data_IF_406061244934
#
_entry.id   IF_406061244934
#
_cell.length_a   1.000
_cell.length_b   1.000
_cell.length_c   1.000
_cell.angle_alpha   90.00
_cell.angle_beta   90.00
_cell.angle_gamma   90.00
#
_symmetry.space_group_name_H-M   'P 1'
#
loop_
_entity.id
_entity.type
_entity.pdbx_description
1 polymer ?
#
# COMPACT_ATOMS: atom_id res chain seq x y z
N UNK A 1 -17.66 30.75 -17.96
CA UNK A 1 -17.78 29.59 -16.82
C UNK A 1 -17.16 28.00 -18.02
N UNK A 2 -18.17 28.27 -19.35
CA UNK A 2 -17.98 26.87 -20.01
C UNK A 2 -16.09 26.36 -20.36
N UNK A 3 -15.07 27.44 -20.63
CA UNK A 3 -13.94 27.40 -21.22
C UNK A 3 -13.17 26.94 -19.40
N UNK A 4 -13.46 27.11 -18.22
CA UNK A 4 -12.82 26.44 -17.00
C UNK A 4 -13.60 25.31 -16.69
N UNK A 5 -15.04 25.13 -17.68
CA UNK A 5 -15.62 23.57 -17.22
C UNK A 5 -14.97 22.27 -18.39
N UNK A 6 -14.35 23.04 -19.25
CA UNK A 6 -13.61 22.26 -20.21
C UNK A 6 -12.25 21.75 -19.92
N UNK A 7 -11.43 23.15 -19.41
CA UNK A 7 -10.18 22.73 -18.84
C UNK A 7 -10.11 21.90 -17.51
N UNK A 8 -11.27 21.89 -16.48
CA UNK A 8 -11.19 21.15 -15.58
C UNK A 8 -11.82 19.25 -15.73
N UNK A 9 -12.07 19.40 -16.79
CA UNK A 9 -12.71 17.82 -17.77
C UNK A 9 -11.37 16.92 -18.15
N UNK A 10 -10.51 17.84 -18.92
CA UNK A 10 -9.53 17.22 -19.65
C UNK A 10 -8.24 17.36 -19.13
N UNK A 11 -8.05 18.39 -17.60
CA UNK A 11 -7.21 17.78 -16.51
C UNK A 11 -7.28 16.38 -15.93
N UNK A 12 -8.50 16.01 -15.68
CA UNK A 12 -9.53 14.57 -14.75
C UNK A 12 -8.66 13.62 -16.06
N UNK A 13 -9.30 14.10 -17.26
CA UNK A 13 -8.68 12.63 -18.13
C UNK A 13 -7.62 12.08 -17.98
N UNK A 14 -6.58 13.54 -18.39
CA UNK A 14 -5.38 13.33 -18.72
C UNK A 14 -4.55 12.61 -17.37
N UNK A 15 -5.00 13.11 -15.71
CA UNK A 15 -4.65 11.91 -15.00
C UNK A 15 -5.03 11.01 -15.01
N UNK A 16 -6.29 9.82 -15.36
CA UNK A 16 -7.09 8.72 -15.22
C UNK A 16 -6.18 7.85 -16.00
N UNK A 17 -5.71 8.72 -17.27
CA UNK A 17 -4.81 8.30 -18.41
C UNK A 17 -2.88 8.12 -17.81
N UNK A 18 -2.37 8.66 -17.55
CA UNK A 18 -1.45 8.94 -16.52
C UNK A 18 -1.95 7.76 -15.59
N UNK A 19 -2.39 7.95 -14.68
CA UNK A 19 -2.40 6.92 -13.59
C UNK A 19 -2.80 5.82 -13.93
N UNK A 20 -3.60 4.83 -15.15
CA UNK A 20 -3.63 4.05 -15.77
C UNK A 20 -2.47 3.37 -16.30
N UNK A 21 -1.39 4.60 -17.28
CA UNK A 21 -0.41 3.96 -17.62
C UNK A 21 0.78 3.87 -16.61
N UNK A 22 0.31 4.03 -15.41
CA UNK A 22 1.74 3.78 -14.42
C UNK A 22 1.48 2.63 -14.12
N UNK A 23 -0.04 2.93 -13.66
CA UNK A 23 -0.16 1.44 -12.84
C UNK A 23 0.28 0.19 -13.82
N UNK A 24 -0.22 0.22 -15.10
CA UNK A 24 0.51 -0.99 -16.44
C UNK A 24 1.59 -1.02 -15.88
N UNK A 25 2.09 -0.43 -16.54
CA UNK A 25 3.77 -0.19 -16.34
C UNK A 25 4.40 -0.98 -15.44
N UNK A 26 3.44 -0.97 -14.24
CA UNK A 26 4.50 -1.18 -12.73
C UNK A 26 3.89 -2.51 -12.45
N UNK A 27 2.48 -2.97 -13.05
CA UNK A 27 2.01 -4.75 -13.21
C UNK A 27 3.21 -5.09 -14.02
N UNK A 28 3.39 -4.94 -15.35
CA UNK A 28 4.09 -5.18 -16.48
C UNK A 28 5.75 -5.48 -15.80
N UNK A 29 6.34 -4.56 -15.70
CA UNK A 29 7.45 -4.64 -14.74
C UNK A 29 7.68 -5.72 -14.06
N UNK A 30 6.74 -5.87 -13.01
CA UNK A 30 6.87 -6.39 -11.90
C UNK A 30 6.38 -7.75 -12.27
N UNK A 31 5.09 -8.50 -13.29
CA UNK A 31 5.08 -9.85 -13.74
C UNK A 31 6.81 -10.31 -14.64
N UNK A 32 7.16 -8.93 -15.51
CA UNK A 32 8.26 -9.74 -16.44
C UNK A 32 9.64 -9.96 -15.53
N UNK A 33 9.97 -9.20 -14.78
CA UNK A 33 11.02 -9.58 -13.51
C UNK A 33 10.91 -10.74 -13.20
N UNK A 34 9.80 -11.60 -13.16
CA UNK A 34 9.29 -12.47 -12.24
C UNK A 34 9.70 -13.74 -13.04
N UNK A 35 9.59 -13.76 -14.49
CA UNK A 35 9.13 -14.54 -15.93
C UNK A 35 10.40 -14.56 -16.34
N UNK A 36 11.72 -14.00 -15.54
CA UNK A 36 13.14 -13.83 -16.04
C UNK A 36 13.45 -12.95 -16.87
N UNK A 37 12.78 -12.24 -17.61
CA UNK A 37 13.08 -11.06 -18.66
C UNK A 37 13.59 -9.70 -17.90
N UNK A 38 15.22 -9.70 -18.24
CA UNK A 38 15.84 -8.84 -17.83
C UNK A 38 15.82 -7.47 -19.12
N UNK A 39 14.86 -6.60 -19.26
CA UNK A 39 14.20 -5.51 -19.76
C UNK A 39 14.45 -4.07 -19.46
N UNK A 40 15.75 -3.80 -19.82
CA UNK A 40 15.95 -2.06 -19.64
C UNK A 40 14.90 -1.21 -20.04
N UNK A 41 14.46 -1.78 -21.51
CA UNK A 41 13.02 -1.35 -22.01
C UNK A 41 12.13 -0.74 -21.20
N UNK A 42 11.65 -1.83 -20.11
CA UNK A 42 10.38 -1.93 -19.07
C UNK A 42 10.58 -0.75 -17.69
N UNK A 43 11.91 -1.06 -17.60
CA UNK A 43 12.55 0.04 -16.52
C UNK A 43 12.16 1.50 -16.94
N UNK A 44 12.62 1.74 -18.05
CA UNK A 44 12.55 3.15 -19.21
C UNK A 44 10.99 3.33 -18.78
N UNK A 45 9.81 2.60 -19.51
CA UNK A 45 8.82 2.72 -19.51
C UNK A 45 8.06 2.67 -18.13
N UNK A 46 8.31 2.42 -17.16
CA UNK A 46 8.16 2.65 -16.06
C UNK A 46 8.36 3.96 -15.02
N UNK A 47 9.61 4.15 -15.83
CA UNK A 47 9.90 5.89 -15.22
C UNK A 47 9.33 6.88 -15.87
N UNK A 48 9.01 6.77 -17.06
CA UNK A 48 8.31 7.54 -18.17
C UNK A 48 6.76 7.88 -17.35
N UNK A 49 6.18 6.64 -17.44
CA UNK A 49 4.79 6.30 -17.06
C UNK A 49 4.82 7.26 -15.45
N UNK A 50 5.77 7.20 -14.49
CA UNK A 50 5.63 7.45 -13.09
C UNK A 50 6.18 9.32 -13.44
N UNK A 51 6.87 9.42 -14.21
CA UNK A 51 6.75 10.99 -14.55
C UNK A 51 5.54 11.52 -15.16
N UNK A 52 5.35 10.99 -15.52
CA UNK A 52 3.34 11.63 -16.42
C UNK A 52 2.86 11.44 -15.39
N UNK A 53 2.39 10.44 -14.22
CA UNK A 53 1.82 10.69 -13.45
C UNK A 53 2.18 11.62 -12.01
N UNK A 54 3.36 11.84 -12.23
CA UNK A 54 3.51 12.77 -11.10
C UNK A 54 3.08 14.53 -11.54
N UNK A 55 3.54 14.70 -12.92
CA UNK A 55 3.44 15.81 -13.20
C UNK A 55 1.89 16.11 -14.06
N UNK A 56 0.81 15.30 -14.42
CA UNK A 56 0.03 14.95 -14.35
C UNK A 56 -1.20 15.18 -12.87
N UNK A 57 -0.76 14.82 -11.62
CA UNK A 57 -1.29 14.89 -10.28
C UNK A 57 -0.83 16.52 -9.67
N UNK A 58 0.66 17.04 -10.09
CA UNK A 58 0.82 18.22 -9.68
C UNK A 58 -0.21 19.63 -10.36
N UNK A 59 -0.34 18.74 -11.29
CA UNK A 59 -1.19 20.04 -12.92
C UNK A 59 -2.55 20.02 -11.88
N UNK A 60 -3.08 18.78 -11.61
CA UNK A 60 -4.31 19.15 -10.65
C UNK A 60 -4.13 19.96 -9.78
N UNK A 61 -3.45 19.47 -8.40
CA UNK A 61 -3.24 20.29 -7.08
C UNK A 61 -3.06 21.71 -7.75
N UNK A 62 -2.50 21.77 -8.55
CA UNK A 62 -2.29 23.83 -9.05
C UNK A 62 -3.71 24.03 -9.85
N UNK A 63 -4.47 23.89 -10.49
CA UNK A 63 -4.99 24.09 -11.33
C UNK A 63 -6.60 24.21 -9.95
N UNK A 64 -6.79 23.12 -9.10
CA UNK A 64 -7.61 23.50 -7.93
C UNK A 64 -7.33 23.72 -6.49
N UNK A 65 -6.97 24.81 -6.66
CA UNK A 65 -7.00 25.41 -5.45
C UNK A 65 -7.99 25.33 -4.34
N UNK A 66 -8.89 24.78 -3.90
CA UNK A 66 -9.68 24.61 -3.25
C UNK A 66 -9.22 23.45 -2.15
N UNK A 67 -8.95 23.33 -0.50
CA UNK A 67 -8.56 22.82 0.32
C UNK A 67 -9.33 22.85 1.63
N UNK A 68 -9.62 21.48 2.09
CA UNK A 68 -9.62 21.33 3.26
C UNK A 68 -8.63 21.28 4.25
N UNK A 69 -8.11 21.73 5.02
CA UNK A 69 -6.74 21.45 5.68
C UNK A 69 -6.96 20.89 6.77
N UNK A 70 -6.83 19.23 6.74
CA UNK A 70 -6.70 18.46 7.33
C UNK A 70 -5.13 17.79 8.22
N UNK A 71 -4.83 17.34 9.01
CA UNK A 71 -3.63 16.88 9.51
C UNK A 71 -2.57 16.14 8.20
N UNK A 72 -3.08 15.02 7.39
CA UNK A 72 -2.24 14.49 6.52
C UNK A 72 -2.08 15.15 5.19
N UNK A 73 -2.82 16.73 4.85
CA UNK A 73 -2.23 17.35 3.84
C UNK A 73 -1.20 18.18 4.42
N UNK A 74 -0.72 18.71 5.52
CA UNK A 74 0.53 19.05 6.14
C UNK A 74 1.69 18.23 6.27
N UNK A 75 1.53 16.66 6.55
CA UNK A 75 2.10 15.73 6.24
C UNK A 75 2.62 15.18 4.54
N UNK A 76 1.51 15.25 3.75
CA UNK A 76 1.79 15.48 2.56
C UNK A 76 3.27 16.83 1.94
N UNK A 77 2.49 17.97 2.36
CA UNK A 77 3.31 18.84 1.85
C UNK A 77 4.51 18.80 2.79
N UNK A 78 4.84 18.73 3.91
CA UNK A 78 5.84 18.99 4.32
C UNK A 78 7.08 17.97 3.67
N UNK A 79 6.27 16.49 3.12
CA UNK A 79 7.03 15.33 2.59
C UNK A 79 7.50 15.87 1.35
N UNK A 80 6.36 16.54 0.41
CA UNK A 80 7.32 17.22 -0.82
C UNK A 80 8.21 18.36 -0.59
N UNK A 81 8.21 18.94 0.49
CA UNK A 81 9.19 20.00 0.27
C UNK A 81 10.58 19.59 1.20
N UNK A 82 10.57 18.37 2.16
CA UNK A 82 12.23 18.06 2.99
C UNK A 82 12.59 16.64 1.97
N UNK A 83 11.64 15.74 1.16
CA UNK A 83 12.11 14.89 0.38
C UNK A 83 13.29 14.73 -0.26
N UNK A 84 12.75 16.00 -1.33
CA UNK A 84 13.64 16.34 -2.26
C UNK A 84 15.06 16.97 -1.83
N UNK A 85 14.73 17.47 -0.72
CA UNK A 85 16.16 18.51 0.27
C UNK A 85 17.20 16.90 0.65
N UNK A 86 16.42 16.30 1.00
CA UNK A 86 17.36 15.04 1.75
C UNK A 86 17.49 14.00 0.51
N UNK A 87 17.40 13.66 -0.62
CA UNK A 87 17.30 13.10 -1.89
C UNK A 87 18.67 14.06 -2.63
N UNK A 88 18.81 15.39 -2.41
CA UNK A 88 19.87 16.45 -2.80
C UNK A 88 21.28 16.10 -2.18
N UNK A 89 20.80 15.99 -1.06
CA UNK A 89 21.63 16.50 0.09
C UNK A 89 22.99 14.90 -0.02
N UNK A 90 22.15 13.76 -0.40
CA UNK A 90 22.79 12.28 -0.52
C UNK A 90 22.83 12.12 -2.35
N UNK A 91 22.75 12.83 -2.61
CA UNK A 91 23.36 13.20 -4.22
C UNK A 91 22.41 11.67 -5.08
N UNK A 92 21.28 12.04 -4.63
CA UNK A 92 19.95 10.59 -5.57
C UNK A 92 19.84 10.94 -6.77
N UNK A 93 19.19 9.91 -7.94
CA UNK A 93 19.12 10.13 -8.97
C UNK A 93 17.94 10.83 -8.99
N UNK A 94 17.42 11.35 -10.40
CA UNK A 94 16.02 11.81 -11.08
C UNK A 94 15.12 10.89 -10.23
N UNK A 95 15.17 9.69 -10.61
CA UNK A 95 14.19 8.51 -10.27
C UNK A 95 13.65 8.26 -8.75
N UNK A 96 14.45 8.63 -8.07
CA UNK A 96 14.79 8.90 -6.67
C UNK A 96 13.45 9.70 -6.45
N UNK A 97 13.95 11.27 -6.71
CA UNK A 97 12.38 12.18 -6.65
C UNK A 97 11.49 12.07 -7.04
N UNK A 98 11.49 11.36 -8.39
CA UNK A 98 10.29 11.00 -9.22
C UNK A 98 9.35 9.98 -8.10
N UNK A 99 9.92 8.74 -7.87
CA UNK A 99 9.70 8.00 -6.58
C UNK A 99 8.58 8.13 -5.66
N UNK A 100 9.69 9.06 -5.01
CA UNK A 100 8.88 9.05 -3.38
C UNK A 100 8.24 10.58 -3.18
N UNK A 101 8.34 11.40 -4.66
CA UNK A 101 6.58 12.22 -4.83
C UNK A 101 5.55 11.61 -5.05
N UNK A 102 5.26 10.60 -5.74
CA UNK A 102 4.39 10.09 -5.87
C UNK A 102 3.15 9.84 -5.38
N UNK A 103 3.67 8.96 -4.12
CA UNK A 103 2.69 9.03 -3.02
C UNK A 103 1.68 10.39 -2.22
N UNK A 104 2.97 11.07 -2.04
CA UNK A 104 1.81 12.60 -1.47
C UNK A 104 1.02 13.66 -2.45
N UNK A 105 1.51 13.12 -4.04
CA UNK A 105 1.38 14.08 -5.32
C UNK A 105 -0.17 12.81 -5.27
N UNK A 106 -0.31 11.97 -5.46
CA UNK A 106 -1.73 10.88 -5.53
C UNK A 106 -2.60 11.05 -4.68
N UNK A 107 -2.35 11.36 -3.27
CA UNK A 107 -3.06 11.45 -2.59
C UNK A 107 -3.98 13.34 -2.58
N UNK A 108 -3.11 14.10 -2.93
CA UNK A 108 -3.34 15.67 -2.80
C UNK A 108 -4.48 15.62 -4.31
N UNK A 109 -3.92 15.25 -5.59
CA UNK A 109 -4.64 15.00 -6.67
C UNK A 109 -5.82 14.52 -6.40
N UNK A 110 -5.99 12.50 -5.76
CA UNK A 110 -7.13 11.96 -5.95
C UNK A 110 -7.66 12.94 -4.94
N UNK A 111 -7.67 13.46 -4.01
CA UNK A 111 -8.58 13.96 -2.64
C UNK A 111 -9.48 14.99 -3.35
N UNK A 112 -8.34 16.23 -4.00
CA UNK A 112 -8.81 17.28 -4.77
C UNK A 112 -9.97 16.87 -5.57
N UNK A 113 -9.66 15.69 -6.47
CA UNK A 113 -10.90 15.23 -7.50
C UNK A 113 -11.86 14.45 -6.77
N UNK A 114 -12.10 13.78 -6.11
CA UNK A 114 -13.40 13.34 -4.89
C UNK A 114 -13.82 14.38 -4.50
N UNK A 115 -13.60 15.22 -3.88
CA UNK A 115 -14.08 16.23 -3.44
C UNK A 115 -14.73 17.08 -3.98
N UNK A 116 -13.79 17.62 -5.40
CA UNK A 116 -15.11 18.20 -5.98
C UNK A 116 -15.84 17.56 -6.59
N UNK A 117 -16.22 16.27 -7.27
CA UNK A 117 -17.21 14.97 -7.87
C UNK A 117 -17.00 13.79 -7.02
N UNK A 118 -18.24 13.57 -6.09
CA UNK A 118 -17.96 12.49 -5.48
C UNK A 118 -18.59 11.25 -6.03
N UNK A 119 -18.96 11.45 -7.21
CA UNK A 119 -18.96 9.87 -8.15
C UNK A 119 -17.34 9.51 -8.46
N UNK A 120 -15.99 10.33 -8.96
CA UNK A 120 -15.25 9.96 -9.52
C UNK A 120 -14.88 8.77 -8.64
N UNK A 121 -15.06 8.97 -7.50
CA UNK A 121 -14.49 7.74 -6.60
C UNK A 121 -15.30 6.36 -7.12
N UNK A 122 -16.33 5.91 -7.93
CA UNK A 122 -16.91 4.83 -8.37
C UNK A 122 -15.49 4.90 -9.66
N UNK A 123 -15.13 5.91 -10.58
CA UNK A 123 -14.81 5.75 -11.71
C UNK A 123 -13.05 5.45 -10.99
N UNK A 124 -12.52 5.71 -10.25
CA UNK A 124 -11.50 5.50 -9.35
C UNK A 124 -11.79 4.08 -9.28
N UNK A 125 -12.81 3.01 -8.47
CA UNK A 125 -13.04 1.85 -8.55
C UNK A 125 -12.93 1.23 -9.64
N UNK A 126 -13.26 1.43 -10.67
CA UNK A 126 -13.84 0.59 -11.92
C UNK A 126 -12.47 0.78 -12.83
N UNK A 127 -11.40 1.59 -12.66
CA UNK A 127 -9.86 1.51 -13.33
C UNK A 127 -9.60 0.70 -12.52
N UNK A 128 -9.74 0.56 -10.62
CA UNK A 128 -8.82 -0.31 -9.80
C UNK A 128 -9.06 -2.02 -10.10
N UNK A 129 -10.44 -1.83 -10.73
CA UNK A 129 -10.83 -3.36 -10.86
C UNK A 129 -10.69 -4.04 -12.19
N UNK A 130 -10.28 -3.16 -13.02
CA UNK A 130 -8.96 -3.46 -14.45
C UNK A 130 -7.91 -3.53 -13.74
N UNK A 131 -7.17 -2.85 -13.21
CA UNK A 131 -5.64 -3.02 -12.64
C UNK A 131 -5.78 -4.46 -11.66
N UNK A 132 -6.83 -4.64 -10.69
CA UNK A 132 -6.82 -5.76 -10.44
C UNK A 132 -6.87 -7.26 -11.22
N UNK A 133 -7.43 -6.56 -12.04
CA UNK A 133 -7.59 -7.96 -13.20
C UNK A 133 -6.44 -8.07 -13.79
N UNK A 134 -5.79 -7.19 -14.34
CA UNK A 134 -4.43 -7.75 -14.81
C UNK A 134 -3.26 -7.85 -13.65
N UNK A 135 -3.11 -7.73 -12.45
CA UNK A 135 -2.47 -8.00 -11.36
C UNK A 135 -2.43 -9.60 -10.87
N UNK A 136 -4.04 -9.95 -11.40
CA UNK A 136 -4.30 -11.39 -10.70
C UNK A 136 -4.23 -12.41 -12.22
N UNK A 137 -4.01 -11.92 -13.45
CA UNK A 137 -3.57 -12.30 -14.18
C UNK A 137 -2.35 -12.75 -14.65
N UNK A 138 -1.53 -11.74 -14.06
CA UNK A 138 0.04 -12.13 -13.83
C UNK A 138 0.87 -12.82 -12.84
N UNK A 139 -0.35 -12.45 -11.75
CA UNK A 139 -0.29 -13.70 -10.37
C UNK A 139 -0.14 -15.01 -10.30
N UNK A 140 -1.48 -15.04 -11.49
CA UNK A 140 -1.90 -16.42 -11.77
C UNK A 140 -1.20 -17.30 -12.76
N UNK A 141 -0.54 -16.56 -14.05
CA UNK A 141 0.29 -17.17 -14.85
C UNK A 141 1.58 -17.09 -14.32
N UNK A 142 2.48 -16.67 -13.16
CA UNK A 142 3.60 -17.03 -12.64
C UNK A 142 3.11 -17.77 -11.66
N UNK A 143 2.56 -18.08 -10.89
CA UNK A 143 2.48 -19.53 -10.33
C UNK A 143 1.92 -20.97 -11.38
N UNK A 144 1.26 -20.65 -12.68
CA UNK A 144 1.38 -21.53 -13.33
C UNK A 144 2.59 -22.26 -14.38
N UNK A 145 3.95 -21.49 -14.39
CA UNK A 145 5.01 -21.27 -14.53
C UNK A 145 5.61 -21.62 -14.06
N UNK A 146 5.82 -21.40 -12.12
CA UNK A 146 6.27 -22.18 -11.20
C UNK A 146 5.78 -22.13 -10.07
N UNK A 147 5.10 -23.05 -9.56
CA UNK A 147 4.54 -23.54 -8.57
C UNK A 147 5.41 -23.22 -6.82
N UNK A 148 6.68 -22.89 -6.89
CA UNK A 148 7.57 -22.31 -5.58
C UNK A 148 8.03 -21.05 -6.04
N UNK A 149 7.32 -20.24 -7.03
CA UNK A 149 7.87 -18.63 -6.94
C UNK A 149 6.88 -17.89 -6.23
N UNK A 150 7.76 -17.15 -4.97
CA UNK A 150 6.93 -15.71 -4.31
C UNK A 150 6.86 -15.05 -5.30
N UNK A 151 5.90 -14.36 -5.61
CA UNK A 151 5.60 -13.70 -6.45
C UNK A 151 4.91 -11.85 -6.27
N UNK A 152 6.25 -10.99 -6.57
CA UNK A 152 5.67 -9.52 -5.31
C UNK A 152 4.58 -9.05 -6.66
N UNK A 153 3.95 -10.03 -7.79
CA UNK A 153 2.85 -9.24 -8.56
C UNK A 153 1.29 -9.36 -7.81
N UNK A 154 1.50 -10.42 -6.42
CA UNK A 154 0.53 -10.57 -5.59
C UNK A 154 -0.39 -9.62 -5.16
N UNK A 155 0.92 -8.65 -4.81
CA UNK A 155 0.60 -7.18 -3.91
C UNK A 155 -0.19 -6.16 -4.88
N UNK A 156 -0.28 -6.36 -6.31
CA UNK A 156 -1.26 -5.71 -7.16
C UNK A 156 -2.36 -6.22 -7.33
N UNK A 157 -2.69 -7.10 -6.69
CA UNK A 157 -3.93 -8.46 -6.81
C UNK A 157 -4.58 -7.74 -4.94
N UNK A 158 -3.92 -8.01 -3.52
CA UNK A 158 -3.71 -7.99 -2.41
C UNK A 158 -4.07 -6.41 -2.40
N UNK A 159 -3.12 -5.49 -2.79
CA UNK A 159 -3.60 -4.18 -2.03
C UNK A 159 -4.78 -3.10 -2.31
N UNK A 160 -5.09 -4.31 -3.35
CA UNK A 160 -6.64 -2.86 -3.91
C UNK A 160 -8.09 -3.86 -2.95
N UNK A 161 -7.49 -4.39 -1.76
CA UNK A 161 -8.99 -5.01 -1.42
C UNK A 161 -9.59 -3.59 -0.30
N UNK A 162 -8.72 -2.76 -0.17
CA UNK A 162 -9.50 -1.76 0.54
C UNK A 162 -10.61 -1.24 -0.53
N UNK A 163 -10.25 -0.74 -1.98
CA UNK A 163 -11.15 -0.29 -2.67
C UNK A 163 -12.34 -1.37 -3.17
N UNK A 164 -11.84 -2.22 -2.98
CA UNK A 164 -13.01 -3.52 -3.58
C UNK A 164 -13.76 -3.73 -2.76
N UNK A 165 -13.97 -3.30 -1.13
CA UNK A 165 -14.70 -3.51 0.05
C UNK A 165 -15.49 -2.52 -0.13
N UNK A 166 -15.45 -1.47 -0.82
CA UNK A 166 -16.14 -0.32 -0.92
C UNK A 166 -17.51 -0.64 -1.54
N UNK A 167 -18.41 -1.60 -1.24
CA UNK A 167 -20.08 -1.72 -2.02
C UNK A 167 -20.21 -1.35 -0.43
N UNK A 168 -21.61 -1.01 -0.86
CA UNK A 168 -22.56 -0.85 0.81
C UNK A 168 -23.16 -2.30 1.59
N UNK A 169 -23.33 -3.51 0.73
CA UNK A 169 -24.06 -5.19 1.40
C UNK A 169 -22.30 -5.76 1.95
N UNK A 170 -22.70 -5.84 3.45
CA UNK A 170 -22.05 -6.41 4.12
C UNK A 170 -21.84 -7.81 3.59
N UNK A 171 -22.59 -8.80 3.02
CA UNK A 171 -22.49 -10.01 2.17
C UNK A 171 -21.77 -9.72 1.10
N UNK A 172 -21.23 -9.09 0.31
CA UNK A 172 -20.28 -9.04 -0.83
C UNK A 172 -19.34 -8.21 -0.25
N UNK A 173 -19.02 -7.51 1.11
CA UNK A 173 -17.99 -7.52 1.55
C UNK A 173 -17.20 -9.04 1.86
N UNK A 174 -18.00 -9.53 2.60
CA UNK A 174 -17.87 -11.03 3.09
C UNK A 174 -16.97 -11.77 2.00
N UNK A 175 -17.96 -11.75 1.25
CA UNK A 175 -17.51 -12.78 -0.11
C UNK A 175 -15.75 -12.52 -1.12
N UNK A 176 -15.97 -10.93 -0.78
CA UNK A 176 -14.61 -10.42 -1.14
C UNK A 176 -13.50 -10.85 -0.45
N UNK A 177 -13.89 -10.62 0.57
CA UNK A 177 -12.99 -11.04 2.30
C UNK A 177 -12.13 -12.57 1.91
N UNK A 178 -13.14 -13.57 1.58
CA UNK A 178 -13.14 -14.77 1.10
C UNK A 178 -12.15 -14.66 0.46
N UNK A 179 -12.28 -14.27 -0.89
CA UNK A 179 -11.85 -14.79 -2.07
C UNK A 179 -10.09 -14.30 -1.82
N UNK A 180 -9.95 -13.02 -1.08
CA UNK A 180 -8.70 -12.35 -1.11
C UNK A 180 -7.91 -13.40 -0.02
N UNK A 181 -8.45 -14.15 0.79
CA UNK A 181 -8.28 -14.79 2.02
C UNK A 181 -7.58 -16.24 0.93
N UNK A 182 -8.47 -16.61 -0.01
CA UNK A 182 -7.71 -17.73 -0.81
C UNK A 182 -6.75 -17.40 -1.74
N UNK A 183 -6.86 -16.04 -2.35
CA UNK A 183 -5.36 -15.32 -2.86
C UNK A 183 -4.15 -15.41 -2.33
N UNK A 184 -4.76 -15.23 -0.53
CA UNK A 184 -3.59 -14.76 0.48
C UNK A 184 -2.56 -16.24 0.26
N UNK A 185 -3.78 -17.31 0.74
CA UNK A 185 -2.88 -18.41 1.02
C UNK A 185 -2.60 -19.08 -0.62
N UNK A 186 -3.41 -18.91 -1.64
CA UNK A 186 -2.39 -19.67 -2.61
C UNK A 186 -0.98 -18.53 -3.26
N UNK A 187 -0.81 -17.71 -2.52
CA UNK A 187 0.28 -16.89 -2.95
C UNK A 187 1.58 -16.82 -2.18
N UNK A 188 1.47 -17.89 -0.92
CA UNK A 188 2.34 -18.28 -0.23
C UNK A 188 2.96 -17.31 0.56
N UNK A 189 2.93 -15.71 0.49
CA UNK A 189 3.08 -14.95 1.15
C UNK A 189 2.87 -14.69 2.59
N UNK A 190 3.57 -14.91 3.33
CA UNK A 190 3.52 -15.04 5.27
C UNK A 190 3.05 -13.08 5.43
N UNK A 191 3.24 -12.39 4.40
CA UNK A 191 2.62 -10.81 4.70
C UNK A 191 1.31 -10.50 4.59
N UNK A 192 0.87 -12.03 3.63
CA UNK A 192 -0.19 -11.59 2.71
C UNK A 192 -1.29 -12.58 4.13
N UNK A 193 -1.28 -13.66 4.31
CA UNK A 193 -1.52 -14.68 5.51
C UNK A 193 -1.99 -13.62 7.00
N UNK A 194 -1.06 -13.20 7.16
CA UNK A 194 -1.03 -12.14 8.07
C UNK A 194 -1.47 -10.74 8.38
N UNK A 195 -1.86 -10.14 6.77
CA UNK A 195 -2.72 -8.93 6.51
C UNK A 195 -4.40 -9.34 6.58
N UNK A 196 -4.59 -10.70 6.19
CA UNK A 196 -5.95 -11.33 6.35
C UNK A 196 -6.52 -11.73 7.21
N UNK A 197 -5.40 -12.41 8.14
CA UNK A 197 -5.84 -12.66 9.74
C UNK A 197 -6.00 -11.52 10.89
N UNK A 198 -5.12 -10.34 10.54
CA UNK A 198 -5.48 -8.96 10.89
C UNK A 198 -7.07 -8.49 10.82
N UNK A 199 -7.13 -8.70 9.73
CA UNK A 199 -8.40 -7.57 8.94
C UNK A 199 -9.93 -8.81 9.37
N UNK A 200 -9.67 -10.00 9.57
CA UNK A 200 -10.75 -10.92 10.08
C UNK A 200 -10.79 -10.88 11.64
N UNK A 201 -9.72 -11.04 12.08
CA UNK A 201 -9.47 -10.49 13.81
C UNK A 201 -10.46 -9.01 14.01
N UNK A 202 -9.73 -7.66 13.50
CA UNK A 202 -10.35 -6.51 13.55
C UNK A 202 -12.12 -6.07 13.34
N UNK A 203 -11.86 -7.14 12.41
CA UNK A 203 -13.48 -6.92 11.56
C UNK A 203 -14.59 -7.51 12.58
N UNK A 204 -14.14 -9.13 12.87
CA UNK A 204 -14.70 -9.61 14.40
C UNK A 204 -15.26 -8.63 15.35
N UNK A 205 -13.84 -8.07 15.93
CA UNK A 205 -13.90 -6.93 16.94
C UNK A 205 -14.76 -6.41 16.81
N UNK A 206 -15.20 -5.27 15.29
CA UNK A 206 -15.81 -5.19 15.35
C UNK A 206 -17.82 -5.11 15.11
N UNK A 207 -17.95 -6.37 14.58
CA UNK A 207 -18.52 -7.07 14.47
C UNK A 207 -19.57 -7.44 16.57
N UNK A 208 -18.36 -8.13 17.07
CA UNK A 208 -18.51 -7.83 18.57
C UNK A 208 -18.69 -6.89 19.50
N UNK A 209 -17.93 -5.49 19.15
CA UNK A 209 -18.44 -4.77 19.98
C UNK A 209 -19.80 -4.17 19.41
N UNK A 210 -19.91 -4.10 18.12
CA UNK A 210 -21.72 -3.55 18.05
C UNK A 210 -22.86 -4.17 17.85
N UNK A 211 -22.52 -5.76 18.81
CA UNK A 211 -23.69 -6.50 18.07
C UNK A 211 -24.34 -7.21 20.20
N UNK A 212 -25.16 -7.62 20.08
CA UNK A 212 -25.61 -8.52 20.97
C UNK A 212 -25.18 -9.81 21.40
N UNK A 213 -25.34 -10.37 22.31
CA UNK A 213 -24.46 -11.29 22.95
C UNK A 213 -24.22 -12.80 21.53
N UNK A 214 -25.47 -12.52 21.10
CA UNK A 214 -25.18 -14.28 19.98
C UNK A 214 -24.42 -14.06 18.96
N UNK A 215 -24.32 -12.50 18.32
CA UNK A 215 -23.56 -12.46 17.30
C UNK A 215 -22.07 -12.45 17.38
N UNK A 216 -21.89 -12.01 19.10
CA UNK A 216 -20.46 -11.98 19.05
C UNK A 216 -19.34 -13.26 19.35
N UNK A 217 -20.26 -14.27 19.63
CA UNK A 217 -19.96 -15.82 19.64
C UNK A 217 -20.02 -16.13 18.14
N UNK A 218 -20.35 -15.76 17.02
CA UNK A 218 -20.83 -16.36 15.81
C UNK A 218 -18.90 -14.95 15.43
N UNK A 219 -18.64 -14.24 15.43
CA UNK A 219 -17.65 -13.55 15.31
C UNK A 219 -16.66 -14.13 15.52
N UNK A 220 -16.42 -14.68 16.73
CA UNK A 220 -15.39 -15.52 17.62
C UNK A 220 -15.36 -16.93 16.83
N UNK A 221 -16.15 -17.40 16.63
CA UNK A 221 -16.23 -18.65 15.68
C UNK A 221 -16.02 -18.55 14.78
N UNK A 222 -15.68 -17.96 13.88
CA UNK A 222 -15.42 -17.60 12.38
C UNK A 222 -14.01 -17.15 12.35
N UNK A 223 -13.61 -16.40 13.51
CA UNK A 223 -12.04 -15.94 13.42
C UNK A 223 -11.13 -17.56 13.85
N UNK A 224 -11.55 -18.43 14.63
CA UNK A 224 -11.24 -19.84 14.81
C UNK A 224 -11.27 -20.17 13.78
N UNK A 225 -12.61 -20.47 13.02
CA UNK A 225 -12.78 -21.12 11.91
C UNK A 225 -11.66 -21.14 11.02
N UNK A 226 -11.64 -19.89 10.45
CA UNK A 226 -10.75 -19.24 10.05
C UNK A 226 -8.78 -19.24 9.88
N UNK A 227 -8.60 -19.28 11.35
CA UNK A 227 -7.41 -19.75 11.81
C UNK A 227 -6.86 -21.41 11.56
N UNK A 228 -8.19 -21.92 12.06
CA UNK A 228 -7.86 -23.70 11.73
C UNK A 228 -8.09 -24.11 10.29
N UNK A 229 -8.54 -23.63 9.68
CA UNK A 229 -8.83 -23.75 8.18
C UNK A 229 -7.47 -23.55 7.56
N UNK A 230 -6.60 -22.32 7.95
CA UNK A 230 -5.60 -21.51 7.78
C UNK A 230 -4.25 -22.44 7.68
N UNK A 231 -4.10 -22.54 8.70
CA UNK A 231 -3.62 -24.35 9.59
C UNK A 231 -3.85 -25.36 8.59
N UNK A 232 -4.67 -26.14 8.80
CA UNK A 232 -5.06 -27.02 7.71
C UNK A 232 -4.32 -26.75 6.36
N UNK A 233 -5.11 -26.00 5.89
CA UNK A 233 -4.89 -25.47 3.84
C UNK A 233 -3.14 -25.47 4.29
N UNK A 234 -2.33 -25.05 5.15
CA UNK A 234 -0.86 -24.70 5.09
C UNK A 234 -0.08 -26.24 5.01
N UNK A 235 -0.54 -27.13 5.84
CA UNK A 235 0.27 -28.24 6.33
C UNK A 235 -0.16 -29.15 5.07
N UNK A 236 -1.47 -29.39 4.60
CA UNK A 236 -1.92 -30.18 2.98
C UNK A 236 -0.71 -29.52 1.88
N UNK A 237 -0.82 -28.00 1.65
CA UNK A 237 -0.15 -27.53 0.67
C UNK A 237 0.84 -27.84 0.85
N UNK A 238 1.91 -27.66 2.17
CA UNK A 238 3.31 -27.69 3.08
C UNK A 238 3.67 -29.12 2.42
N UNK A 239 2.49 -30.63 3.17
CA UNK A 239 2.57 -32.07 2.05
C UNK A 239 2.82 -32.10 1.03
N UNK A 240 1.84 -31.42 -0.13
CA UNK A 240 2.07 -31.34 -1.26
C UNK A 240 3.32 -30.82 -1.92
N UNK A 241 4.15 -30.36 -1.62
CA UNK A 241 5.70 -29.64 -1.66
C UNK A 241 6.20 -30.52 -0.73
N UNK A 242 6.29 -31.88 -0.50
CA UNK A 242 7.63 -32.31 0.45
C UNK A 242 7.96 -31.76 1.54
N UNK A 243 6.85 -30.77 2.36
CA UNK A 243 7.83 -30.45 3.62
C UNK A 243 8.41 -29.04 3.51
N UNK A 244 8.69 -28.45 1.86
CA UNK A 244 9.85 -27.62 1.94
C UNK A 244 9.31 -26.11 2.25
N UNK A 245 7.92 -25.97 2.58
CA UNK A 245 7.18 -24.37 3.49
C UNK A 245 7.76 -24.88 5.12
N UNK A 246 7.76 -25.87 5.47
CA UNK A 246 7.77 -25.91 6.80
C UNK A 246 9.46 -25.97 6.95
N UNK A 247 10.07 -26.61 6.19
CA UNK A 247 11.64 -26.83 5.91
C UNK A 247 12.15 -25.52 5.92
N UNK A 248 11.77 -24.14 5.17
CA UNK A 248 11.85 -23.07 5.07
C UNK A 248 11.72 -22.14 6.33
N UNK A 249 10.37 -22.54 6.65
CA UNK A 249 10.22 -21.77 7.88
C UNK A 249 11.67 -22.07 9.04
N UNK A 250 11.40 -23.51 8.82
CA UNK A 250 12.92 -24.20 10.00
C UNK A 250 14.13 -23.44 9.42
N UNK A 251 14.52 -23.45 8.32
CA UNK A 251 15.49 -23.02 7.51
C UNK A 251 16.12 -21.70 7.78
N UNK A 252 15.06 -20.65 8.25
CA UNK A 252 15.60 -19.37 9.17
C UNK A 252 17.11 -19.81 10.29
N UNK A 253 16.83 -20.82 10.69
CA UNK A 253 18.01 -21.12 11.76
C UNK A 253 19.22 -21.70 11.20
N UNK A 254 19.10 -22.59 10.15
CA UNK A 254 20.31 -23.16 10.18
C UNK A 254 20.74 -23.63 8.47
N UNK A 255 22.01 -23.13 8.28
CA UNK A 255 23.10 -23.51 7.02
C UNK A 255 22.82 -22.36 6.21
N UNK A 256 23.56 -21.55 5.73
CA UNK A 256 24.27 -20.40 4.90
C UNK A 256 23.10 -19.29 5.12
N UNK A 257 23.25 -18.85 6.82
CA UNK A 257 23.33 -17.62 7.85
C UNK A 257 22.80 -16.10 6.98
N UNK A 258 21.91 -16.00 6.27
CA UNK A 258 21.26 -14.61 6.13
C UNK A 258 20.01 -14.36 6.18
N UNK A 259 19.59 -15.00 7.36
CA UNK A 259 18.15 -15.08 7.97
C UNK A 259 17.28 -13.18 8.25
N UNK A 260 16.11 -12.77 8.16
CA UNK A 260 15.91 -11.83 8.40
C UNK A 260 16.11 -11.04 9.83
N UNK A 261 16.54 -11.55 10.52
CA UNK A 261 17.01 -11.49 11.69
C UNK A 261 18.44 -10.70 11.92
N UNK A 262 19.33 -11.38 10.93
CA UNK A 262 20.99 -10.40 10.65
C UNK A 262 20.65 -10.23 8.97
N UNK A 263 19.57 -9.48 8.84
CA UNK A 263 19.88 -8.18 7.78
C UNK A 263 19.31 -7.08 9.01
N UNK A 264 18.25 -7.40 9.98
CA UNK A 264 18.04 -6.54 10.68
C UNK A 264 18.96 -6.42 11.60
N UNK A 265 20.07 -6.68 11.95
CA UNK A 265 20.69 -6.53 13.05
C UNK A 265 21.86 -5.77 12.73
N UNK A 266 22.33 -6.12 10.73
CA UNK A 266 23.18 -5.38 9.94
C UNK A 266 22.45 -3.71 10.02
N UNK A 267 21.58 -4.04 9.41
CA UNK A 267 21.08 -2.51 9.52
C UNK A 267 21.29 -1.75 10.47
N UNK A 268 20.69 -2.20 11.54
CA UNK A 268 20.92 -1.10 12.59
C UNK A 268 22.21 -1.03 13.26
N UNK A 269 23.30 -2.06 13.17
CA UNK A 269 24.62 -1.46 13.10
C UNK A 269 25.17 -0.42 11.96
N UNK A 270 24.60 -0.37 11.13
CA UNK A 270 25.53 0.54 9.81
C UNK A 270 24.42 1.60 10.23
N UNK A 271 23.01 1.61 10.89
CA UNK A 271 22.67 2.94 11.76
C UNK A 271 23.79 3.13 12.78
N UNK A 272 24.01 2.82 13.74
CA UNK A 272 24.75 2.81 14.94
C UNK A 272 26.15 3.64 14.50
N UNK A 273 26.89 3.38 13.39
CA UNK A 273 28.04 3.67 12.87
C UNK A 273 27.77 5.20 12.01
N UNK A 274 26.60 5.38 11.68
CA UNK A 274 26.44 6.46 11.27
C UNK A 274 26.40 7.94 11.69
N UNK A 275 27.19 9.06 11.34
CA UNK A 275 27.59 10.22 11.86
C UNK A 275 26.09 10.79 11.83
N UNK A 276 26.15 11.98 12.73
CA UNK A 276 25.09 12.82 13.15
C UNK A 276 24.07 13.71 11.71
N UNK A 277 24.72 13.95 10.92
CA UNK A 277 24.05 13.94 9.37
C UNK A 277 23.75 12.95 9.08
N UNK A 278 24.02 11.89 8.91
CA UNK A 278 23.34 10.76 7.81
C UNK A 278 22.17 10.27 9.55
N UNK A 279 22.67 10.70 10.16
CA UNK A 279 21.17 10.46 11.14
C UNK A 279 20.11 11.06 11.04
N UNK A 280 20.37 12.54 10.57
CA UNK A 280 19.33 13.39 10.67
C UNK A 280 18.15 13.29 9.35
N UNK A 281 19.59 13.25 8.27
CA UNK A 281 19.36 13.35 6.70
C UNK A 281 18.98 12.13 6.18
N UNK A 282 19.62 10.72 6.70
CA UNK A 282 19.51 9.88 5.85
C UNK A 282 20.99 9.16 4.91
N UNK A 283 20.58 8.22 4.63
CA UNK A 283 22.11 7.91 3.63
C UNK A 283 21.37 7.77 1.72
N UNK A 284 20.23 8.52 1.24
CA UNK A 284 19.52 8.38 0.68
C UNK A 284 18.54 7.03 0.01
N UNK A 285 17.71 7.30 -0.76
CA UNK A 285 16.80 6.35 -1.56
C UNK A 285 17.61 5.15 -1.94
N UNK A 286 17.11 3.61 -1.37
CA UNK A 286 17.68 2.67 -1.54
C UNK A 286 19.32 2.78 -0.67
N UNK A 287 19.21 3.31 0.39
CA UNK A 287 20.52 3.24 1.37
C UNK A 287 21.15 2.16 1.96
N UNK A 288 20.33 1.31 2.07
CA UNK A 288 20.25 0.23 3.60
C UNK A 288 20.71 -1.03 2.04
N UNK A 289 19.99 -0.86 0.94
CA UNK A 289 20.47 -1.92 -0.34
C UNK A 289 22.01 -1.77 -0.82
N UNK A 290 22.39 -0.38 -0.77
CA UNK A 290 23.78 -0.07 -1.28
C UNK A 290 25.00 -0.35 0.04
N UNK A 291 24.60 0.42 0.87
CA UNK A 291 25.65 0.59 2.02
C UNK A 291 25.75 -0.71 2.77
N UNK A 292 24.90 -1.60 2.59
CA UNK A 292 24.47 -3.42 3.24
C UNK A 292 26.14 -3.94 2.50
N UNK A 293 26.89 -4.94 3.46
CA UNK A 293 27.51 -5.64 3.07
C UNK A 293 26.84 -6.65 2.81
N UNK A 294 25.35 -6.92 3.00
CA UNK A 294 24.43 -8.31 2.19
C UNK A 294 23.92 -7.91 1.06
N UNK A 295 24.15 -7.04 0.41
CA UNK A 295 23.36 -5.79 -0.44
C UNK A 295 21.92 -6.38 -0.82
N UNK A 296 21.41 -6.37 0.43
CA UNK A 296 19.68 -6.63 0.67
C UNK A 296 19.13 -5.45 1.41
N UNK A 297 18.38 -4.99 0.82
CA UNK A 297 17.62 -4.20 1.51
C UNK A 297 16.59 -5.01 2.93
N UNK A 298 16.30 -3.83 3.50
CA UNK A 298 15.97 -4.51 5.39
C UNK A 298 14.72 -5.25 5.23
N UNK A 299 13.99 -5.46 4.32
CA UNK A 299 12.28 -5.99 4.29
C UNK A 299 11.17 -5.45 5.86
N UNK A 300 11.80 -3.99 5.99
CA UNK A 300 11.35 -3.52 7.32
C UNK A 300 10.92 -1.45 7.01
N UNK A 301 9.82 -1.23 6.40
CA UNK A 301 9.80 0.01 6.28
C UNK A 301 10.69 0.82 7.23
N UNK A 302 10.31 0.66 8.32
CA UNK A 302 10.77 1.30 9.33
C UNK A 302 12.14 1.59 9.56
N UNK A 303 12.99 0.49 9.84
CA UNK A 303 14.38 0.63 9.55
C UNK A 303 14.57 0.92 8.13
N UNK A 304 14.33 0.79 6.83
CA UNK A 304 14.48 1.44 5.76
C UNK A 304 14.24 2.52 5.99
N UNK A 305 13.26 3.55 6.29
CA UNK A 305 12.64 4.90 6.57
C UNK A 305 13.92 5.56 7.42
N UNK A 306 13.92 4.51 8.06
CA UNK A 306 15.00 5.56 9.31
C UNK A 306 16.37 5.47 8.55
N UNK A 307 17.02 4.76 8.03
CA UNK A 307 18.43 4.44 7.70
C UNK A 307 18.24 5.64 6.24
N UNK A 308 17.61 5.32 5.26
CA UNK A 308 17.86 5.42 3.80
C UNK A 308 17.50 7.51 3.77
N UNK A 309 16.44 7.59 4.61
CA UNK A 309 16.03 9.22 4.88
C UNK A 309 16.16 10.03 6.22
N UNK A 310 16.51 9.30 7.12
CA UNK A 310 16.95 9.91 8.56
C UNK A 310 15.44 10.07 9.54
N UNK A 311 15.81 10.82 10.36
CA UNK A 311 15.38 10.71 11.55
C UNK A 311 13.39 12.00 11.14
N UNK A 312 14.30 12.80 10.07
CA UNK A 312 13.20 14.03 9.88
C UNK A 312 12.21 13.29 9.29
N UNK A 313 12.55 12.54 8.30
CA UNK A 313 11.24 11.82 7.83
C UNK A 313 10.90 10.72 7.64
N UNK A 314 11.61 10.29 9.04
CA UNK A 314 11.15 8.60 10.10
C UNK A 314 9.75 9.24 10.52
N UNK A 315 9.95 10.58 11.34
CA UNK A 315 9.18 11.17 12.66
C UNK A 315 7.65 11.43 11.46
N UNK A 316 8.20 12.08 9.95
CA UNK A 316 6.72 12.54 9.10
C UNK A 316 5.86 11.24 8.77
N UNK A 317 6.37 9.64 8.91
CA UNK A 317 6.36 8.11 8.11
C UNK A 317 5.42 7.98 9.80
N UNK A 318 5.35 8.51 10.92
CA UNK A 318 5.38 7.75 11.93
C UNK A 318 4.01 8.64 12.32
N UNK A 319 4.31 9.90 12.26
CA UNK A 319 2.59 10.86 11.96
C UNK A 319 1.63 10.16 10.85
N UNK A 320 2.35 9.51 9.59
CA UNK A 320 1.25 9.24 8.92
C UNK A 320 0.59 7.94 9.16
N UNK A 321 1.28 6.98 10.20
CA UNK A 321 0.82 6.15 10.71
C UNK A 321 -0.36 6.24 11.53
N UNK A 322 0.29 7.62 12.55
CA UNK A 322 -0.57 7.82 13.21
C UNK A 322 -2.25 8.85 13.28
N UNK A 323 -2.03 8.94 11.53
CA UNK A 323 -3.13 9.76 11.15
C UNK A 323 -3.92 8.65 10.83
N UNK A 324 -3.64 7.45 10.21
CA UNK A 324 -4.36 6.41 9.15
C UNK A 324 -4.89 5.78 10.93
N UNK A 325 -4.31 5.08 11.47
CA UNK A 325 -4.81 4.96 12.57
C UNK A 325 -6.01 5.16 13.14
N UNK A 326 -5.90 6.93 13.80
CA UNK A 326 -7.15 8.20 14.03
C UNK A 326 -7.93 8.24 13.25
N UNK A 327 -7.68 8.03 12.22
CA UNK A 327 -9.07 8.00 10.86
C UNK A 327 -10.40 6.68 10.95
N UNK A 328 -9.82 5.56 11.52
CA UNK A 328 -10.09 4.42 11.96
C UNK A 328 -10.76 4.64 12.93
N UNK A 329 -10.76 5.08 13.88
CA UNK A 329 -11.24 5.32 15.03
C UNK A 329 -12.13 6.55 15.05
N UNK A 330 -12.02 7.45 14.35
CA UNK A 330 -13.18 8.33 14.20
C UNK A 330 -14.25 7.62 13.27
N UNK A 331 -13.94 6.69 11.96
CA UNK A 331 -14.79 5.91 11.15
C UNK A 331 -16.03 4.81 11.99
N UNK A 332 -15.13 4.60 12.99
CA UNK A 332 -15.65 3.53 13.59
C UNK A 332 -16.95 4.64 14.74
N UNK A 333 -16.30 5.20 14.83
CA UNK A 333 -16.93 6.32 15.66
C UNK A 333 -18.61 6.95 15.10
N UNK A 334 -18.09 6.98 13.89
CA UNK A 334 -19.16 7.42 13.04
C UNK A 334 -20.09 6.33 12.39
N UNK A 335 -19.81 5.18 12.69
CA UNK A 335 -20.96 4.07 11.73
C UNK A 335 -20.31 3.98 10.70
N UNK A 336 -19.50 4.60 9.89
CA UNK A 336 -19.40 4.77 8.36
C UNK A 336 -18.92 2.99 7.74
N UNK A 337 -19.78 3.35 6.21
CA UNK A 337 -19.95 2.10 5.70
C UNK A 337 -17.95 1.84 5.13
N UNK A 338 -17.49 2.81 5.04
CA UNK A 338 -16.17 2.73 4.65
C UNK A 338 -15.25 1.78 5.98
N UNK A 339 -15.43 2.00 7.20
CA UNK A 339 -15.03 1.51 8.44
C UNK A 339 -14.28 -0.15 7.88
N UNK A 340 -14.63 -1.28 7.61
CA UNK A 340 -14.42 -2.12 6.71
C UNK A 340 -13.01 -2.40 5.94
N UNK A 341 -13.45 -1.50 5.17
CA UNK A 341 -12.59 -1.22 3.46
C UNK A 341 -11.18 -0.49 5.06
N UNK A 342 -11.45 0.10 5.37
CA UNK A 342 -10.21 0.79 6.26
C UNK A 342 -9.98 0.12 7.07
N UNK A 343 -10.50 -1.02 7.63
CA UNK A 343 -9.37 -1.80 8.65
C UNK A 343 -8.36 -2.64 7.38
N UNK A 344 -9.06 -2.69 6.86
CA UNK A 344 -8.57 -3.25 5.55
C UNK A 344 -6.99 -2.79 5.14
N UNK A 345 -7.18 -1.68 4.82
CA UNK A 345 -6.09 -1.04 4.74
C UNK A 345 -4.87 -0.60 5.77
N UNK A 346 -5.29 -0.86 6.96
CA UNK A 346 -4.68 -0.89 7.82
C UNK A 346 -3.71 -2.02 8.20
N UNK A 347 -4.52 -2.86 8.62
CA UNK A 347 -4.18 -3.93 8.50
C UNK A 347 -2.65 -4.69 7.52
N UNK A 348 -2.90 -4.52 6.22
CA UNK A 348 -2.13 -4.10 4.96
C UNK A 348 -0.72 -3.57 5.24
N UNK A 349 -1.48 -1.95 5.37
CA UNK A 349 -0.42 -1.08 5.73
C UNK A 349 0.64 -1.54 7.06
N UNK A 350 0.04 -1.54 8.41
CA UNK A 350 0.90 -2.19 9.68
C UNK A 350 2.07 -3.55 8.97
N UNK A 351 1.19 -4.74 8.53
CA UNK A 351 1.84 -5.87 8.38
C UNK A 351 3.13 -5.85 6.86
N UNK A 352 2.51 -4.72 5.94
CA UNK A 352 3.60 -5.25 4.75
C UNK A 352 4.44 -4.06 5.25
N UNK A 353 4.48 -3.32 6.48
CA UNK A 353 6.15 -2.08 6.57
C UNK A 353 6.68 -2.55 7.59
N UNK A 354 6.01 -3.77 8.41
CA UNK A 354 6.75 -4.27 9.43
C UNK A 354 7.72 -5.86 8.62
N UNK A 355 7.03 -6.49 7.96
CA UNK A 355 7.71 -7.57 7.72
C UNK A 355 8.26 -8.22 5.69
N UNK A 356 7.86 -6.45 5.23
CA UNK A 356 8.07 -6.40 3.85
C UNK A 356 8.41 -4.37 3.79
N UNK A 357 8.16 -4.80 1.93
CA UNK A 357 8.34 -3.31 1.36
C UNK A 357 7.03 -2.77 1.39
N UNK A 358 6.44 -1.66 1.61
CA UNK A 358 5.39 -0.94 1.19
C UNK A 358 6.08 0.37 0.32
N UNK A 359 6.86 1.39 1.55
CA UNK A 359 6.93 2.81 1.14
C UNK A 359 8.02 2.87 0.15
N UNK A 360 9.24 2.21 0.44
CA UNK A 360 9.99 1.84 -0.66
C UNK A 360 9.56 1.51 -2.38
N UNK A 361 8.58 1.00 -2.44
CA UNK A 361 8.11 0.40 -3.54
C UNK A 361 6.55 1.74 -3.98
N UNK A 362 6.85 2.28 -4.04
CA UNK A 362 5.81 3.32 -4.54
C UNK A 362 5.30 3.16 -5.54
N UNK A 363 5.31 2.13 -6.43
CA UNK A 363 4.38 1.49 -7.64
C UNK A 363 3.12 0.85 -6.82
N UNK A 364 3.00 0.09 -5.67
CA UNK A 364 1.87 -0.70 -5.18
C UNK A 364 1.40 0.30 -3.69
N UNK A 365 2.33 0.82 -3.08
CA UNK A 365 1.99 1.62 -2.25
C UNK A 365 0.61 2.58 -2.30
N UNK A 366 0.95 2.96 -3.34
CA UNK A 366 -0.25 4.17 -3.95
C UNK A 366 -1.58 3.52 -3.97
N UNK A 367 -1.87 2.68 -4.51
CA UNK A 367 -3.01 1.79 -4.55
C UNK A 367 -3.94 1.94 -2.57
N UNK A 368 -2.97 1.93 -1.65
CA UNK A 368 -3.30 2.36 -0.25
C UNK A 368 -3.70 3.84 -0.06
N UNK A 369 -2.79 4.58 -0.93
CA UNK A 369 -2.42 6.18 -0.95
C UNK A 369 -4.24 6.94 -1.37
N UNK A 370 -4.04 6.05 -2.90
CA UNK A 370 -5.43 6.97 -3.21
C UNK A 370 -7.08 6.45 -2.85
N UNK A 371 -7.18 5.46 -2.16
CA UNK A 371 -7.96 5.03 -1.14
C UNK A 371 -8.27 5.56 -0.03
N UNK A 372 -7.15 5.71 0.69
CA UNK A 372 -7.14 6.79 1.88
C UNK A 372 -7.48 8.04 1.22
N UNK A 373 -7.39 8.73 0.23
CA UNK A 373 -7.68 10.21 -0.36
C UNK A 373 -9.04 9.85 -0.91
N UNK A 374 -9.43 9.29 -1.61
CA UNK A 374 -10.83 9.05 -1.63
C UNK A 374 -11.60 9.24 -0.85
N UNK A 375 -11.20 7.98 0.38
CA UNK A 375 -12.61 8.39 1.85
C UNK A 375 -12.07 9.52 2.21
N UNK A 376 -10.80 10.15 2.60
CA UNK A 376 -10.97 11.11 3.01
C UNK A 376 -12.09 12.29 2.84
N UNK A 377 -11.95 12.63 1.35
CA UNK A 377 -12.26 13.44 0.03
C UNK A 377 -13.76 13.29 0.97
N UNK A 378 -14.50 11.87 0.73
CA UNK A 378 -15.82 11.84 0.47
C UNK A 378 -16.33 12.29 1.49
N UNK A 379 -15.80 11.50 3.22
CA UNK A 379 -15.91 11.92 4.62
C UNK A 379 -15.83 13.56 4.51
N UNK A 380 -15.76 14.23 4.17
CA UNK A 380 -15.28 15.39 4.25
C UNK A 380 -16.20 16.39 3.68
N UNK A 381 -16.87 15.59 2.48
CA UNK A 381 -17.71 16.44 1.87
C UNK A 381 -18.98 16.25 2.30
N UNK A 382 -19.30 15.17 3.21
CA UNK A 382 -20.46 14.81 3.97
C UNK A 382 -20.80 15.51 5.05
N UNK A 383 -19.58 15.92 5.75
CA UNK A 383 -19.41 16.64 6.70
C UNK A 383 -20.20 18.41 6.37
N UNK A 384 -19.18 18.71 5.07
CA UNK A 384 -19.91 19.70 4.66
C UNK A 384 -21.14 20.12 4.24
N UNK A 385 -21.71 18.73 3.67
CA UNK A 385 -23.29 18.93 3.49
C UNK A 385 -24.37 19.02 4.67
N UNK A 386 -23.75 18.60 5.81
CA UNK A 386 -24.50 18.72 7.06
C UNK A 386 -24.36 19.52 7.24
N UNK A 387 -23.26 20.50 7.63
CA UNK A 387 -23.49 21.77 8.46
C UNK A 387 -24.56 23.01 7.64
N UNK A 388 -24.56 22.77 6.04
CA UNK A 388 -25.37 23.80 5.34
C UNK A 388 -26.89 23.49 5.11
N UNK A 389 -27.21 22.00 5.95
CA UNK A 389 -28.83 22.36 6.16
C UNK A 389 -29.58 22.35 7.55
N UNK A 390 -28.79 23.28 8.73
CA UNK A 390 -29.10 23.89 9.86
C UNK A 390 -28.77 25.43 9.19
#
# INVERSE_FOLDING_TARGET
MLFIGMKNKMTYVLYMIALFAFFMASVSYWGNIQLGDRLNAESIGLNLASLMALLSGLLIIFVRNKYSKNRIHVICYLWIVIMPLVIYYNKGQISHYILTLLWPVFYEATYLLVLFNRRRIITFRKLFVIIWGVGLFYFILSRLSDLTNQSNTIYYAFLELPLLLCVRKKKNQFLILILFSVLALLSMKRSCIFAVLGIWTLYSCVLIMKSNGKRKATGIMIVLFLLLVGIFSFNQIDAMLGGQLSERMNKEETDVGRGRLAIYDVTWLMQQHSSVDEWILGHGHNGVWHNSPLEISAHNDLMEVLYDYGLIVFILYLCLWGYVMNKCLYLYRINSYFLVPYISSICIFIVLSLVSHLVLYTSYFNLLVIFWAGVEAFVEKEKRSVKFRY
#
